data_IF_017488287002
#
_entry.id   IF_017488287002
#
_cell.length_a   1.000
_cell.length_b   1.000
_cell.length_c   1.000
_cell.angle_alpha   90.00
_cell.angle_beta   90.00
_cell.angle_gamma   90.00
#
_symmetry.space_group_name_H-M   'P 1'
#
loop_
_entity.id
_entity.type
_entity.pdbx_description
1 polymer ?
#
# COMPACT_ATOMS: atom_id res chain seq x y z
N UNK A 1 -28.74 -4.84 -1.84
CA UNK A 1 -28.40 -6.11 -1.49
C UNK A 1 -27.16 -6.14 -2.83
N UNK A 2 -25.75 -6.55 -2.01
CA UNK A 2 -24.79 -6.59 -3.07
C UNK A 2 -24.75 -7.74 -3.55
N UNK A 3 -24.96 -7.78 -4.98
CA UNK A 3 -24.07 -9.17 -5.92
C UNK A 3 -22.80 -9.43 -5.06
N UNK A 4 -23.04 -10.68 -4.26
CA UNK A 4 -21.82 -11.54 -3.99
C UNK A 4 -20.58 -11.42 -5.58
N UNK A 5 -19.79 -10.31 -5.55
CA UNK A 5 -18.83 -10.60 -6.85
C UNK A 5 -18.34 -12.08 -6.82
N UNK A 6 -18.63 -12.35 -8.29
CA UNK A 6 -18.11 -13.79 -9.10
C UNK A 6 -16.72 -13.72 -8.79
N UNK A 7 -16.33 -15.31 -7.83
CA UNK A 7 -14.64 -15.30 -7.78
C UNK A 7 -14.40 -16.03 -9.24
N UNK A 8 -13.16 -15.66 -9.55
CA UNK A 8 -12.64 -16.20 -10.95
C UNK A 8 -12.36 -17.52 -10.82
N UNK A 9 -12.26 -18.43 -11.89
CA UNK A 9 -11.84 -19.63 -12.02
C UNK A 9 -10.53 -19.49 -12.48
N UNK A 10 -9.93 -21.06 -12.08
CA UNK A 10 -8.52 -20.73 -12.45
C UNK A 10 -7.95 -20.74 -14.09
N UNK A 11 -8.88 -20.89 -14.85
CA UNK A 11 -8.50 -20.19 -16.26
C UNK A 11 -8.29 -18.72 -16.10
N UNK A 12 -10.09 -17.92 -16.09
CA UNK A 12 -9.64 -16.49 -15.63
C UNK A 12 -8.29 -16.09 -14.55
N UNK A 13 -8.00 -16.62 -13.69
CA UNK A 13 -6.88 -16.23 -13.02
C UNK A 13 -5.86 -16.65 -13.96
N UNK A 14 -5.43 -17.63 -14.20
CA UNK A 14 -4.29 -17.63 -15.38
C UNK A 14 -4.05 -16.64 -16.52
N UNK A 15 -5.40 -16.21 -17.10
CA UNK A 15 -5.27 -15.36 -17.97
C UNK A 15 -4.70 -14.04 -17.70
N UNK A 16 -5.59 -13.98 -16.20
CA UNK A 16 -4.75 -12.78 -15.05
C UNK A 16 -3.34 -12.49 -15.83
N UNK A 17 -3.27 -13.76 -14.70
CA UNK A 17 -1.36 -13.57 -14.53
C UNK A 17 -0.82 -13.36 -15.59
N UNK A 18 -1.01 -13.81 -16.56
CA UNK A 18 -0.18 -13.59 -18.26
C UNK A 18 -0.40 -12.47 -18.40
N UNK A 19 -1.72 -11.63 -18.03
CA UNK A 19 -1.30 -10.40 -18.59
C UNK A 19 -0.56 -9.83 -17.11
N UNK A 20 -0.39 -9.73 -16.17
CA UNK A 20 0.17 -9.34 -15.06
C UNK A 20 1.60 -9.35 -15.49
N UNK A 21 2.33 -10.64 -16.01
CA UNK A 21 3.44 -11.53 -16.05
C UNK A 21 3.86 -10.27 -17.46
N UNK A 22 3.02 -10.12 -18.72
CA UNK A 22 3.94 -9.20 -19.92
C UNK A 22 4.22 -7.66 -19.25
N UNK A 23 3.17 -7.20 -18.02
CA UNK A 23 3.61 -5.84 -17.82
C UNK A 23 4.56 -5.79 -16.69
N UNK A 24 4.49 -6.73 -15.60
CA UNK A 24 5.67 -6.93 -14.57
C UNK A 24 6.91 -6.80 -14.90
N UNK A 25 7.17 -7.78 -16.03
CA UNK A 25 8.51 -7.75 -17.06
C UNK A 25 9.14 -6.76 -17.88
N UNK A 26 7.67 -6.05 -18.24
CA UNK A 26 8.07 -4.97 -19.41
C UNK A 26 8.80 -3.69 -18.67
N UNK A 27 10.20 -4.03 -19.05
CA UNK A 27 11.31 -2.68 -18.61
C UNK A 27 12.00 -2.03 -19.94
N UNK A 28 11.96 -0.65 -19.47
CA UNK A 28 12.78 0.59 -20.34
C UNK A 28 14.48 0.33 -19.88
N UNK A 29 15.11 0.50 -21.12
CA UNK A 29 16.52 0.17 -21.41
C UNK A 29 16.79 0.89 -20.02
N UNK A 30 16.90 2.07 -19.62
CA UNK A 30 17.26 2.54 -18.25
C UNK A 30 17.18 1.68 -17.13
N UNK A 31 15.98 0.94 -16.74
CA UNK A 31 15.70 0.45 -15.61
C UNK A 31 16.36 -0.63 -15.80
N UNK A 32 16.67 -1.30 -16.69
CA UNK A 32 17.32 -2.45 -16.69
C UNK A 32 19.55 -1.81 -16.69
N UNK A 33 19.48 -1.22 -17.07
CA UNK A 33 20.78 -0.44 -16.92
C UNK A 33 21.22 0.12 -15.48
N UNK A 34 20.42 0.77 -14.35
CA UNK A 34 20.47 0.96 -13.18
C UNK A 34 20.20 -0.20 -12.55
N UNK A 35 19.97 -1.87 -12.73
CA UNK A 35 19.86 -2.93 -12.21
C UNK A 35 18.06 -3.16 -11.36
N UNK A 36 17.25 -2.19 -11.73
CA UNK A 36 16.06 -2.13 -11.12
C UNK A 36 15.04 -2.91 -12.22
N UNK A 37 15.61 -4.14 -12.75
CA UNK A 37 14.98 -5.12 -13.75
C UNK A 37 14.58 -6.49 -13.09
N UNK A 38 14.16 -6.90 -12.20
CA UNK A 38 13.60 -8.05 -11.63
C UNK A 38 12.54 -8.80 -12.44
N UNK A 39 12.80 -9.77 -12.47
CA UNK A 39 12.29 -11.04 -13.24
C UNK A 39 11.20 -11.58 -12.48
N UNK A 40 9.61 -11.13 -12.61
CA UNK A 40 8.37 -11.71 -11.89
C UNK A 40 8.47 -13.21 -12.52
N UNK A 41 7.76 -14.05 -11.94
CA UNK A 41 6.91 -15.12 -12.38
C UNK A 41 5.60 -15.77 -11.93
N UNK A 42 4.55 -15.82 -11.94
CA UNK A 42 3.21 -15.82 -11.35
C UNK A 42 2.84 -18.00 -12.12
N UNK A 43 2.19 -18.00 -10.59
CA UNK A 43 2.17 -19.74 -11.17
C UNK A 43 0.57 -20.22 -10.09
N UNK A 44 -0.54 -20.45 -10.33
CA UNK A 44 -1.35 -21.36 -9.62
C UNK A 44 -0.83 -22.52 -9.13
N UNK A 45 -0.53 -22.36 -7.54
CA UNK A 45 0.08 -23.56 -6.99
C UNK A 45 -1.71 -24.90 -6.90
N UNK A 46 -0.61 -26.05 -6.40
CA UNK A 46 -1.90 -27.57 -6.34
C UNK A 46 -2.69 -26.63 -5.32
N UNK A 47 -2.60 -26.21 -4.04
CA UNK A 47 -3.95 -25.71 -3.51
C UNK A 47 -4.47 -25.00 -4.08
N UNK A 48 -4.65 -24.23 -5.00
CA UNK A 48 -4.93 -23.11 -5.71
C UNK A 48 -4.50 -21.73 -5.26
N UNK A 49 -3.55 -21.39 -4.16
CA UNK A 49 -2.86 -20.26 -3.80
C UNK A 49 -2.20 -19.71 -5.07
N UNK A 50 -1.68 -18.35 -5.49
CA UNK A 50 -1.21 -17.55 -6.24
C UNK A 50 -0.32 -17.10 -5.95
N UNK A 51 0.98 -17.71 -6.68
CA UNK A 51 2.32 -17.78 -6.25
C UNK A 51 3.08 -16.31 -7.72
N UNK A 52 3.86 -15.21 -6.47
CA UNK A 52 4.51 -14.75 -7.45
C UNK A 52 5.83 -15.18 -6.74
N UNK A 53 7.08 -15.19 -7.70
CA UNK A 53 8.54 -15.62 -7.40
C UNK A 53 9.08 -14.31 -7.97
N UNK A 54 10.22 -13.65 -7.02
CA UNK A 54 10.69 -12.30 -7.83
C UNK A 54 12.41 -12.99 -7.86
N UNK A 55 13.18 -12.58 -9.14
CA UNK A 55 14.26 -13.31 -9.61
C UNK A 55 15.12 -12.35 -9.59
N UNK A 56 16.21 -11.87 -9.08
CA UNK A 56 17.38 -11.30 -9.78
C UNK A 56 18.22 -12.12 -9.99
N UNK A 57 18.34 -12.34 -11.61
CA UNK A 57 18.74 -12.79 -13.00
C UNK A 57 18.16 -14.65 -12.41
N UNK A 58 19.10 -15.64 -12.07
CA UNK A 58 18.86 -16.57 -11.83
C UNK A 58 18.59 -17.08 -10.40
N UNK A 59 18.84 -16.09 -9.55
CA UNK A 59 18.47 -16.39 -8.13
C UNK A 59 16.88 -15.90 -7.65
N UNK A 60 16.47 -16.84 -6.92
CA UNK A 60 14.89 -16.62 -6.70
C UNK A 60 15.08 -15.99 -5.07
N UNK A 61 14.95 -14.44 -5.15
CA UNK A 61 15.32 -13.32 -4.15
C UNK A 61 13.88 -13.46 -3.51
N UNK A 62 12.87 -13.43 -3.36
CA UNK A 62 11.61 -13.54 -2.69
C UNK A 62 10.32 -14.45 -3.61
N UNK A 63 9.26 -14.98 -2.94
CA UNK A 63 8.56 -15.87 -3.08
C UNK A 63 7.39 -14.96 -2.42
N UNK A 64 6.13 -15.23 -2.84
CA UNK A 64 5.15 -14.57 -1.97
C UNK A 64 3.39 -15.78 -2.62
N UNK A 65 2.86 -15.91 -1.58
CA UNK A 65 1.85 -16.19 -2.05
C UNK A 65 0.25 -15.98 -1.40
N UNK A 66 -0.97 -15.76 -2.36
CA UNK A 66 -1.90 -15.27 -1.79
C UNK A 66 -3.44 -16.21 -2.20
N UNK A 67 -4.45 -16.10 -1.34
CA UNK A 67 -5.26 -16.69 -1.53
C UNK A 67 -6.16 -16.75 -3.09
N UNK A 68 -6.77 -17.55 -3.65
CA UNK A 68 -7.27 -17.67 -4.89
C UNK A 68 -9.06 -17.12 -4.89
N UNK A 69 -9.26 -16.90 -3.70
CA UNK A 69 -10.54 -15.90 -3.68
C UNK A 69 -10.56 -14.48 -3.87
N UNK A 70 -10.43 -14.34 -5.17
CA UNK A 70 -10.13 -13.19 -6.12
C UNK A 70 -10.91 -12.83 -7.04
N UNK A 71 -11.76 -11.63 -7.48
CA UNK A 71 -12.84 -11.27 -8.45
C UNK A 71 -12.41 -10.86 -9.46
N UNK A 72 -11.30 -10.41 -9.69
CA UNK A 72 -10.24 -9.29 -10.74
C UNK A 72 -8.80 -9.31 -10.28
N UNK A 73 -8.47 -9.04 -11.55
CA UNK A 73 -6.65 -8.54 -11.50
C UNK A 73 -6.74 -7.62 -10.48
N UNK A 74 -7.38 -6.86 -10.18
CA UNK A 74 -7.43 -5.81 -9.05
C UNK A 74 -6.65 -6.38 -7.87
N UNK A 75 -7.90 -7.15 -7.37
CA UNK A 75 -7.40 -8.28 -6.34
C UNK A 75 -6.31 -9.06 -6.09
N UNK A 76 -5.82 -9.69 -7.24
CA UNK A 76 -4.48 -9.95 -7.49
C UNK A 76 -3.46 -9.43 -6.69
N UNK A 77 -2.92 -8.06 -7.75
CA UNK A 77 -2.00 -7.12 -7.27
C UNK A 77 -2.18 -6.50 -6.22
N UNK A 78 -3.58 -5.80 -5.49
CA UNK A 78 -3.43 -5.75 -4.28
C UNK A 78 -3.24 -6.92 -3.24
N UNK A 79 -3.89 -8.02 -3.38
CA UNK A 79 -3.36 -9.04 -2.29
C UNK A 79 -1.83 -8.76 -2.31
N UNK A 80 -0.76 -9.20 -3.27
CA UNK A 80 0.51 -8.97 -3.13
C UNK A 80 0.91 -7.69 -2.77
N UNK A 81 0.26 -6.62 -2.46
CA UNK A 81 0.63 -5.64 -2.40
C UNK A 81 0.55 -5.39 -0.85
N UNK A 82 -0.70 -6.08 -0.41
CA UNK A 82 -1.14 -6.14 0.91
C UNK A 82 0.24 -7.62 1.57
N UNK A 83 0.20 -8.04 1.06
CA UNK A 83 1.38 -9.38 1.59
C UNK A 83 2.64 -8.59 1.88
N UNK A 84 3.39 -7.67 0.96
CA UNK A 84 4.35 -6.57 1.40
C UNK A 84 4.28 -6.03 2.49
N UNK A 85 3.19 -5.47 3.20
CA UNK A 85 2.70 -4.41 3.66
C UNK A 85 3.00 -5.19 4.94
N UNK A 86 2.40 -6.10 5.17
CA UNK A 86 2.12 -6.67 6.38
C UNK A 86 3.18 -8.00 6.20
N UNK A 87 3.51 -8.34 5.54
CA UNK A 87 5.05 -9.45 6.05
C UNK A 87 5.95 -8.65 5.71
N UNK A 88 6.49 -7.20 5.29
CA UNK A 88 7.95 -6.93 5.16
C UNK A 88 7.91 -5.69 5.78
N UNK A 89 6.93 -4.76 5.20
CA UNK A 89 7.16 -3.16 5.89
C UNK A 89 6.41 -2.76 7.45
N UNK A 90 5.16 -3.56 7.22
CA UNK A 90 4.03 -3.15 8.66
C UNK A 90 5.45 -3.23 9.63
N UNK A 91 6.05 -4.38 10.35
CA UNK A 91 6.59 -4.83 11.84
C UNK A 91 7.81 -3.70 11.25
N UNK A 92 8.51 -3.29 10.11
CA UNK A 92 9.94 -3.07 10.08
C UNK A 92 9.42 -1.61 10.53
N UNK A 93 8.65 -1.03 9.95
CA UNK A 93 8.29 0.73 10.54
C UNK A 93 7.68 0.95 12.06
N UNK A 94 6.57 -0.38 12.66
CA UNK A 94 6.79 -0.38 13.74
C UNK A 94 7.95 -0.17 14.61
N UNK A 95 9.06 -1.43 14.39
CA UNK A 95 10.45 -1.12 15.52
C UNK A 95 11.00 -0.25 14.49
N UNK A 96 11.35 0.73 14.08
CA UNK A 96 11.85 2.23 13.33
C UNK A 96 11.09 3.19 14.61
N UNK A 97 9.65 2.91 14.61
CA UNK A 97 9.28 4.16 15.53
C UNK A 97 9.26 3.57 17.05
N UNK A 98 9.18 2.34 17.08
CA UNK A 98 9.66 2.51 18.57
C UNK A 98 11.24 2.66 19.24
N UNK A 99 12.09 3.38 18.30
CA UNK A 99 13.43 3.82 19.01
C UNK A 99 13.81 5.13 18.91
N UNK A 100 12.09 5.91 18.37
CA UNK A 100 12.69 7.43 19.43
C UNK A 100 12.48 7.11 20.80
N UNK A 101 11.82 6.59 21.51
CA UNK A 101 11.41 6.29 22.69
C UNK A 101 12.84 5.38 23.38
N UNK A 102 13.76 5.04 22.97
CA UNK A 102 14.57 4.08 23.32
C UNK A 102 16.11 5.31 23.33
N UNK A 103 16.11 5.52 22.20
CA UNK A 103 17.38 6.83 22.51
C UNK A 103 16.97 7.81 23.26
N UNK A 104 15.82 8.70 23.31
CA UNK A 104 15.69 9.34 24.82
C UNK A 104 16.13 8.53 25.78
N UNK A 105 15.39 7.45 26.26
CA UNK A 105 15.96 7.02 27.40
C UNK A 105 18.02 7.16 27.92
N UNK A 106 18.28 6.42 26.36
CA UNK A 106 19.67 6.28 26.71
C UNK A 106 20.38 7.63 26.48
N UNK A 107 19.98 8.93 25.75
CA UNK A 107 21.00 9.88 25.83
C UNK A 107 20.39 10.28 27.11
N UNK A 108 19.39 10.64 28.39
CA UNK A 108 19.04 10.87 29.24
C UNK A 108 20.22 9.63 30.84
N UNK A 109 20.27 8.49 29.93
CA UNK A 109 21.38 7.64 31.05
C UNK A 109 22.65 8.05 30.52
N UNK A 110 22.81 8.33 29.49
CA UNK A 110 24.54 9.08 28.80
C UNK A 110 25.06 9.78 29.63
N UNK A 111 24.17 11.53 30.07
CA UNK A 111 23.98 11.91 30.30
C UNK A 111 24.29 11.85 31.97
N UNK A 112 23.54 10.73 32.49
CA UNK A 112 23.73 10.66 33.91
C UNK A 112 25.21 9.79 34.06
N UNK A 113 25.80 9.16 33.62
CA UNK A 113 26.98 8.46 33.87
C UNK A 113 28.11 9.37 33.57
N UNK A 114 27.51 10.37 32.67
CA UNK A 114 28.49 10.99 31.86
C UNK A 114 28.84 12.13 32.97
N UNK A 115 27.82 12.98 33.83
CA UNK A 115 28.14 13.31 34.93
C UNK A 115 28.80 13.13 36.33
N UNK A 116 28.29 12.02 36.27
CA UNK A 116 28.96 10.61 37.26
C UNK A 116 30.96 10.41 37.17
N UNK A 117 31.74 10.86 36.07
CA UNK A 117 32.53 10.40 34.93
C UNK A 117 32.60 8.65 35.13
N UNK A 118 31.56 8.05 34.89
CA UNK A 118 31.65 6.54 35.11
C UNK A 118 31.77 6.34 33.53
N UNK A 119 33.46 6.07 33.45
CA UNK A 119 33.68 5.68 31.70
C UNK A 119 32.98 4.28 31.40
N UNK A 120 33.06 3.22 31.93
CA UNK A 120 32.57 1.64 31.76
C UNK A 120 31.04 2.02 31.43
N UNK A 121 30.18 2.64 31.91
CA UNK A 121 29.06 3.12 31.77
C UNK A 121 28.49 3.64 30.04
N UNK A 122 29.54 4.60 30.72
CA UNK A 122 29.50 5.34 29.22
C UNK A 122 29.68 4.46 28.15
N UNK A 123 30.96 3.91 27.98
CA UNK A 123 31.14 3.39 26.70
C UNK A 123 30.09 2.06 26.01
N UNK A 124 29.54 1.51 27.12
CA UNK A 124 28.29 0.69 27.33
C UNK A 124 27.28 0.85 26.85
N UNK A 125 26.98 2.26 27.14
CA UNK A 125 25.51 3.02 26.02
C UNK A 125 26.43 3.42 24.54
N UNK A 126 27.81 3.68 24.46
CA UNK A 126 27.32 4.59 23.09
C UNK A 126 27.75 3.21 22.19
N UNK A 127 28.70 1.82 22.37
CA UNK A 127 27.97 0.63 21.70
C UNK A 127 27.07 0.13 21.82
N UNK A 128 25.86 -0.14 22.55
CA UNK A 128 24.23 -0.25 22.34
C UNK A 128 23.76 0.72 21.48
N UNK A 129 24.03 2.27 21.42
CA UNK A 129 23.88 3.20 20.55
C UNK A 129 23.72 2.83 19.07
N UNK A 130 25.13 2.42 18.84
CA UNK A 130 26.02 2.21 17.72
C UNK A 130 25.69 1.00 16.75
N UNK A 131 25.34 -0.30 17.62
CA UNK A 131 24.62 -1.49 17.25
C UNK A 131 23.36 -1.25 16.77
N UNK A 132 22.44 -0.58 17.43
CA UNK A 132 21.11 0.05 17.36
C UNK A 132 20.84 0.61 15.87
N UNK A 133 21.81 1.49 15.75
CA UNK A 133 22.05 2.26 14.75
C UNK A 133 22.05 1.90 13.48
N UNK A 134 23.53 0.77 13.39
CA UNK A 134 23.40 0.17 12.56
C UNK A 134 22.39 -1.19 11.94
N UNK A 135 21.69 -1.50 13.44
CA UNK A 135 20.40 -2.01 12.76
C UNK A 135 19.00 -1.25 12.31
N UNK A 136 19.00 0.02 12.10
CA UNK A 136 18.35 0.67 11.80
C UNK A 136 18.14 1.12 10.33
N UNK A 137 19.84 1.35 10.44
CA UNK A 137 20.33 1.20 8.80
C UNK A 137 19.52 0.06 7.59
N UNK A 138 20.01 -1.04 8.49
CA UNK A 138 19.70 -2.55 7.67
C UNK A 138 18.25 -2.16 7.27
N UNK A 139 17.45 -1.96 8.39
CA UNK A 139 15.84 -2.07 8.56
C UNK A 139 15.33 -0.62 7.77
N UNK A 140 16.21 0.41 7.63
CA UNK A 140 15.79 0.96 6.63
C UNK A 140 15.84 0.95 4.74
N UNK A 141 17.23 0.20 4.95
CA UNK A 141 17.06 -0.33 3.73
C UNK A 141 16.39 -1.65 3.09
N UNK A 142 16.02 -2.40 4.17
CA UNK A 142 15.23 -3.53 3.99
C UNK A 142 13.90 -2.81 3.31
N UNK A 143 13.14 -2.23 4.04
CA UNK A 143 12.30 -1.68 3.44
C UNK A 143 12.24 -0.85 2.14
N UNK A 144 13.30 0.33 1.67
CA UNK A 144 13.40 0.29 0.93
C UNK A 144 13.74 -0.63 -0.29
N UNK A 145 14.57 -1.49 -0.15
CA UNK A 145 14.66 -2.78 -1.15
C UNK A 145 12.77 -3.18 -1.80
N UNK A 146 11.73 -3.80 -0.45
CA UNK A 146 10.68 -4.45 -0.66
C UNK A 146 9.79 -2.87 -1.26
N UNK A 147 9.74 -1.75 -1.17
CA UNK A 147 9.27 -0.76 -1.91
C UNK A 147 9.72 -0.82 -3.43
N UNK A 148 10.44 -1.06 -3.71
CA UNK A 148 11.06 -1.53 -5.65
C UNK A 148 9.51 -2.57 -5.40
N UNK A 149 9.56 -2.91 -5.13
CA UNK A 149 8.34 -4.82 -5.74
C UNK A 149 7.01 -4.22 -5.63
N UNK A 150 6.53 -3.38 -4.55
CA UNK A 150 5.55 -2.42 -4.14
C UNK A 150 5.09 -1.42 -5.54
N UNK A 151 6.09 -0.64 -5.61
CA UNK A 151 5.97 0.57 -6.59
C UNK A 151 5.70 -0.71 -8.07
N UNK A 152 6.66 -1.64 -8.40
CA UNK A 152 6.45 -2.06 -9.87
C UNK A 152 4.74 -2.76 -9.70
N UNK A 153 4.58 -3.54 -8.77
CA UNK A 153 2.95 -3.73 -8.60
C UNK A 153 2.15 -2.50 -8.76
N UNK A 154 1.95 -2.16 -8.28
CA UNK A 154 1.09 -0.29 -8.54
C UNK A 154 1.42 -0.20 -9.67
N UNK A 155 2.62 -0.21 -10.54
CA UNK A 155 2.69 0.27 -11.73
C UNK A 155 1.60 -0.55 -12.43
N UNK A 156 2.01 -2.31 -12.41
CA UNK A 156 0.78 -2.96 -13.36
C UNK A 156 -0.77 -2.54 -12.84
N UNK A 157 -0.88 -2.53 -12.04
CA UNK A 157 -2.64 -2.40 -11.53
C UNK A 157 -2.71 -0.83 -12.10
N UNK A 158 -1.75 0.23 -12.33
CA UNK A 158 -2.37 1.29 -12.71
C UNK A 158 -2.18 1.03 -14.56
N UNK A 159 -1.21 0.09 -15.12
CA UNK A 159 -1.42 -0.59 -16.74
C UNK A 159 -2.75 -0.84 -16.82
N UNK A 160 -3.08 -2.02 -15.71
CA UNK A 160 -3.86 -2.75 -15.94
C UNK A 160 -5.87 -2.68 -15.46
N UNK A 161 -5.99 -1.93 -14.78
CA UNK A 161 -6.87 -1.28 -13.73
C UNK A 161 -7.19 0.23 -14.12
N UNK A 162 -6.84 1.03 -14.79
CA UNK A 162 -7.03 2.43 -14.85
C UNK A 162 -7.27 3.34 -13.93
N UNK A 163 -8.51 3.04 -13.58
CA UNK A 163 -9.88 3.27 -12.66
C UNK A 163 -9.60 2.86 -11.31
N UNK A 164 -8.91 1.68 -11.20
CA UNK A 164 -8.92 1.18 -9.74
C UNK A 164 -9.04 2.33 -8.19
N UNK A 165 -8.42 3.16 -8.54
CA UNK A 165 -7.97 4.21 -7.83
C UNK A 165 -9.50 4.69 -7.43
N UNK A 166 -9.87 5.17 -8.17
CA UNK A 166 -11.30 6.11 -8.57
C UNK A 166 -12.40 5.08 -7.66
N UNK A 167 -12.61 3.84 -7.88
CA UNK A 167 -13.19 2.94 -7.19
C UNK A 167 -13.20 2.76 -6.07
N UNK A 168 -12.04 2.56 -5.64
CA UNK A 168 -11.26 2.33 -4.29
C UNK A 168 -12.05 3.64 -3.63
N UNK A 169 -11.75 4.93 -3.86
CA UNK A 169 -11.97 5.78 -3.06
C UNK A 169 -13.58 6.47 -3.33
N UNK A 170 -13.90 5.50 -4.15
CA UNK A 170 -15.59 6.14 -3.96
C UNK A 170 -16.17 4.87 -3.15
N UNK A 171 -15.66 3.70 -3.17
CA UNK A 171 -16.11 2.52 -2.21
C UNK A 171 -15.53 2.78 -0.61
N UNK A 172 -14.53 3.41 -0.91
CA UNK A 172 -14.28 4.11 0.64
C UNK A 172 -15.28 4.91 1.08
N UNK A 173 -15.37 6.00 0.24
CA UNK A 173 -16.22 7.38 0.60
C UNK A 173 -17.41 7.01 0.72
N UNK A 174 -18.12 6.07 0.05
CA UNK A 174 -19.62 5.58 0.50
C UNK A 174 -19.50 4.94 2.13
N UNK A 175 -18.62 4.14 2.29
CA UNK A 175 -18.69 3.27 3.21
C UNK A 175 -18.92 4.62 4.70
N UNK A 176 -17.68 5.10 4.25
CA UNK A 176 -17.72 6.36 5.62
C UNK A 176 -18.80 7.20 5.83
N UNK A 177 -19.25 7.91 4.25
CA UNK A 177 -20.91 8.04 4.59
C UNK A 177 -22.00 7.28 5.30
N UNK A 178 -22.28 6.60 4.89
CA UNK A 178 -23.05 5.20 5.59
C UNK A 178 -22.90 5.15 7.06
N UNK A 179 -21.23 4.95 7.64
CA UNK A 179 -21.03 4.64 8.88
C UNK A 179 -21.39 6.49 9.85
N UNK A 180 -21.38 7.24 9.25
CA UNK A 180 -22.15 8.73 9.55
C UNK A 180 -22.86 9.23 9.50
N UNK A 181 -24.14 8.42 8.65
CA UNK A 181 -25.59 8.74 8.90
C UNK A 181 -25.45 9.54 7.35
N UNK A 182 -24.98 10.09 6.76
CA UNK A 182 -24.87 10.73 5.14
C UNK A 182 -25.44 10.12 4.13
N UNK A 183 -26.80 10.53 4.04
CA UNK A 183 -27.87 9.75 2.91
C UNK A 183 -27.80 10.95 1.83
N UNK A 184 -28.29 10.16 0.52
CA UNK A 184 -28.33 10.52 -0.88
C UNK A 184 -27.28 11.44 -1.73
N UNK A 185 -26.44 10.59 -1.43
CA UNK A 185 -24.23 11.04 -1.91
C UNK A 185 -24.72 10.02 -3.41
N UNK A 186 -24.15 10.71 -4.54
CA UNK A 186 -24.18 10.30 -5.81
C UNK A 186 -22.28 10.70 -5.80
N UNK A 187 -21.77 9.66 -6.73
CA UNK A 187 -20.53 9.72 -6.67
C UNK A 187 -19.81 8.93 -7.63
N UNK A 188 -19.88 9.81 -8.96
CA UNK A 188 -18.96 9.48 -10.15
C UNK A 188 -17.97 9.86 -10.83
N UNK A 189 -17.10 9.36 -11.97
CA UNK A 189 -15.80 10.00 -12.47
C UNK A 189 -16.24 9.82 -13.82
N UNK A 190 -15.27 10.63 -14.11
CA UNK A 190 -14.85 10.82 -15.96
C UNK A 190 -13.36 11.07 -15.65
N UNK A 191 -12.76 10.08 -16.88
CA UNK A 191 -11.21 10.66 -16.52
C UNK A 191 -10.95 10.53 -14.81
N UNK A 192 -10.10 11.52 -14.95
CA UNK A 192 -9.10 11.50 -13.43
C UNK A 192 -10.28 12.33 -12.39
N UNK A 193 -11.09 13.07 -13.11
CA UNK A 193 -12.64 13.52 -11.97
C UNK A 193 -13.16 13.15 -11.39
N UNK A 194 -13.27 13.17 -9.91
CA UNK A 194 -14.34 12.48 -9.69
C UNK A 194 -14.99 13.47 -8.70
N UNK A 195 -16.94 13.25 -9.36
CA UNK A 195 -17.91 14.22 -9.10
C UNK A 195 -18.72 13.71 -7.87
N UNK A 196 -18.02 14.66 -7.03
CA UNK A 196 -19.29 14.60 -5.40
C UNK A 196 -20.61 15.31 -5.91
N UNK A 197 -21.81 14.15 -5.22
CA UNK A 197 -23.27 15.26 -5.31
C UNK A 197 -23.86 14.69 -3.81
N UNK A 198 -24.12 15.81 -3.38
CA UNK A 198 -25.41 15.75 -2.06
C UNK A 198 -26.65 15.90 -2.25
N UNK A 199 -28.05 15.66 -2.03
CA UNK A 199 -29.19 16.40 -2.27
C UNK A 199 -29.80 15.99 -1.54
N UNK A 200 -30.73 17.05 -0.73
CA UNK A 200 -31.71 16.98 0.43
C UNK A 200 -32.68 15.14 0.41
N UNK A 201 -32.97 15.36 1.74
CA UNK A 201 -33.67 14.10 2.09
C UNK A 201 -34.49 13.26 1.56
N UNK A 202 -35.23 14.12 0.20
CA UNK A 202 -36.07 13.80 -0.65
C UNK A 202 -35.25 13.92 -2.09
N UNK A 203 -34.25 13.54 -2.46
CA UNK A 203 -33.15 13.41 -3.23
C UNK A 203 -34.00 14.39 -4.42
N UNK A 204 -34.80 15.20 -4.10
CA UNK A 204 -35.66 16.85 -4.98
C UNK A 204 -34.44 17.74 -5.71
N UNK A 205 -33.24 18.23 -4.63
CA UNK A 205 -32.44 19.19 -4.92
C UNK A 205 -31.17 19.06 -4.52
N UNK A 206 -29.96 19.68 -4.98
CA UNK A 206 -28.84 19.43 -4.67
C UNK A 206 -28.27 20.49 -3.46
N UNK A 207 -27.75 20.40 -2.76
CA UNK A 207 -27.17 20.88 -1.47
C UNK A 207 -25.93 21.20 -1.07
N UNK A 208 -25.00 20.10 -2.51
CA UNK A 208 -23.50 20.69 -3.00
C UNK A 208 -23.08 19.98 -3.88
N UNK A 209 -22.25 20.24 -4.93
CA UNK A 209 -21.65 19.38 -5.86
C UNK A 209 -20.28 20.33 -6.02
N UNK A 210 -19.35 18.97 -6.08
CA UNK A 210 -17.99 19.60 -6.24
C UNK A 210 -17.20 18.14 -6.87
N UNK A 211 -16.06 18.86 -7.27
CA UNK A 211 -15.44 17.96 -7.73
C UNK A 211 -13.64 17.35 -7.32
N UNK A 212 -13.27 16.53 -7.07
CA UNK A 212 -11.86 16.41 -6.99
C UNK A 212 -10.97 15.65 -8.03
N UNK A 213 -9.60 16.24 -8.89
CA UNK A 213 -8.38 16.06 -9.10
C UNK A 213 -7.90 14.62 -8.51
N UNK A 214 -7.75 13.33 -9.10
CA UNK A 214 -7.50 12.20 -8.90
C UNK A 214 -6.17 11.66 -9.72
N UNK A 215 -4.82 11.58 -9.23
CA UNK A 215 -3.64 11.30 -9.49
C UNK A 215 -3.51 9.72 -9.02
N UNK A 216 -2.27 9.65 -10.28
CA UNK A 216 -1.48 8.05 -8.92
C UNK A 216 -0.75 8.37 -8.25
N UNK A 217 -0.49 9.53 -7.23
CA UNK A 217 0.04 10.15 -6.02
C UNK A 217 -0.91 10.02 -5.13
N UNK A 218 -2.55 10.39 -5.88
CA UNK A 218 -3.57 11.03 -4.70
C UNK A 218 -3.40 9.56 -3.29
N UNK A 219 -3.78 9.88 -2.11
CA UNK A 219 -4.17 9.36 -0.76
C UNK A 219 -5.47 8.80 -0.78
N UNK A 220 -5.82 7.76 -0.60
CA UNK A 220 -7.80 7.54 -0.78
C UNK A 220 -8.12 8.03 0.58
N UNK A 221 -7.22 7.59 1.88
CA UNK A 221 -8.06 8.23 3.05
C UNK A 221 -7.71 9.58 3.08
N UNK A 222 -7.04 10.18 2.29
CA UNK A 222 -6.85 12.17 2.59
C UNK A 222 -8.09 12.08 1.61
N UNK A 223 -8.22 11.69 0.28
CA UNK A 223 -9.50 12.06 -0.08
C UNK A 223 -10.79 11.73 0.33
N UNK A 224 -10.61 10.82 1.17
CA UNK A 224 -12.24 10.10 1.61
C UNK A 224 -12.18 11.26 2.34
N UNK A 225 -11.49 11.15 3.51
CA UNK A 225 -11.73 12.27 4.51
C UNK A 225 -11.86 14.06 3.78
N UNK A 226 -11.65 14.29 2.96
CA UNK A 226 -12.02 15.78 1.88
C UNK A 226 -12.95 15.58 2.00
N UNK A 227 -13.88 14.38 1.30
CA UNK A 227 -15.19 14.13 0.53
C UNK A 227 -16.06 14.44 1.82
N UNK A 228 -15.77 13.52 3.26
CA UNK A 228 -16.83 12.83 3.67
C UNK A 228 -17.18 14.87 4.84
N UNK A 229 -15.57 15.17 4.93
CA UNK A 229 -15.75 16.54 6.05
C UNK A 229 -16.66 17.77 5.05
N UNK A 230 -16.31 17.91 4.00
CA UNK A 230 -17.23 18.54 3.08
C UNK A 230 -18.60 18.34 3.70
N UNK A 231 -19.20 16.95 2.97
CA UNK A 231 -20.08 16.62 2.85
C UNK A 231 -21.29 16.54 4.43
N UNK A 232 -20.31 16.50 5.37
CA UNK A 232 -20.58 16.61 6.76
C UNK A 232 -21.55 18.51 6.60
N UNK A 233 -20.88 19.35 6.28
CA UNK A 233 -21.43 20.53 6.61
C UNK A 233 -23.04 21.20 6.12
N UNK A 234 -23.29 20.47 4.74
CA UNK A 234 -24.46 20.00 4.69
C UNK A 234 -25.31 18.78 4.34
N UNK A 235 -25.03 18.41 5.32
CA UNK A 235 -25.87 17.02 5.76
C UNK A 235 -27.13 17.36 6.62
#
# INVERSE_FOLDING_TARGET
>A
MSKLAKVLTNKEIKDSLQKILGVMNDYEEYEISNGDAWTYKFNLKKNSDIECRIYDGEWCEYVMAIPNDVTSVKDILKGYINYLYENEINFRNSYLKANKGWYSRKHKSLNTWFERNNRAKIDAIVEDIAERYSTTKRVESDIAHYKVFISRLYYALNCLDKNWKLEDIKEAAFKRCSELGIKNIRISYIDSRLSVMKNNNNATAVLDKFDIEIDSYSNISMVVNQITSRLRKVA
#
